data_IF_492738919268
#
_entry.id   IF_492738919268
#
_cell.length_a   1.000
_cell.length_b   1.000
_cell.length_c   1.000
_cell.angle_alpha   90.00
_cell.angle_beta   90.00
_cell.angle_gamma   90.00
#
_symmetry.space_group_name_H-M   'P 1'
#
loop_
_entity.id
_entity.type
_entity.pdbx_description
1 polymer ?
#
# COMPACT_ATOMS: atom_id res chain seq x y z
N UNK A 1 17.33 5.39 -24.83
CA UNK A 1 18.30 4.60 -25.75
C UNK A 1 17.38 3.23 -25.91
N UNK A 2 17.49 2.83 -27.25
CA UNK A 2 16.43 1.97 -27.42
C UNK A 2 17.79 0.48 -28.04
N UNK A 3 17.40 -0.48 -26.87
CA UNK A 3 17.58 -1.49 -26.85
C UNK A 3 17.51 -2.53 -28.29
N UNK A 4 18.56 -2.57 -29.24
CA UNK A 4 18.42 -3.48 -30.24
C UNK A 4 18.73 -4.51 -29.72
N UNK A 5 17.15 -5.52 -29.36
CA UNK A 5 16.83 -6.62 -29.76
C UNK A 5 17.19 -7.50 -30.90
N UNK A 6 18.44 -7.74 -31.52
CA UNK A 6 18.39 -8.39 -33.07
C UNK A 6 17.77 -9.74 -32.89
N UNK A 7 16.36 -9.81 -32.77
CA UNK A 7 15.28 -10.85 -33.21
C UNK A 7 15.80 -11.13 -34.44
N UNK A 8 16.60 -12.26 -35.25
CA UNK A 8 17.13 -12.33 -36.43
C UNK A 8 15.48 -12.12 -36.89
N UNK A 9 15.23 -11.28 -38.36
CA UNK A 9 14.23 -11.84 -38.70
C UNK A 9 14.26 -13.24 -39.53
N UNK A 10 13.37 -13.73 -39.15
CA UNK A 10 12.94 -14.95 -39.84
C UNK A 10 12.52 -14.76 -41.44
N UNK A 11 13.63 -14.87 -42.52
CA UNK A 11 12.80 -14.95 -43.64
C UNK A 11 11.65 -16.30 -44.17
N UNK A 12 11.09 -15.48 -44.44
CA UNK A 12 9.97 -16.90 -44.75
C UNK A 12 10.84 -17.48 -46.03
N UNK A 13 11.17 -16.74 -46.87
CA UNK A 13 12.30 -17.33 -47.63
C UNK A 13 12.85 -18.44 -47.47
N UNK A 14 13.90 -18.22 -46.31
CA UNK A 14 15.15 -19.20 -45.58
C UNK A 14 14.51 -20.16 -45.51
N UNK A 15 12.72 -20.23 -44.32
CA UNK A 15 12.24 -21.41 -44.36
C UNK A 15 11.79 -22.29 -45.57
N UNK A 16 11.97 -21.62 -46.14
CA UNK A 16 11.50 -22.15 -48.04
C UNK A 16 12.19 -22.98 -48.48
N UNK A 17 13.29 -22.32 -48.24
CA UNK A 17 14.53 -23.30 -48.82
C UNK A 17 14.81 -24.23 -48.48
N UNK A 18 15.16 -24.45 -47.25
CA UNK A 18 14.79 -25.34 -46.08
C UNK A 18 14.27 -26.48 -46.11
N UNK A 19 12.61 -25.79 -46.58
CA UNK A 19 11.67 -27.08 -46.33
C UNK A 19 12.05 -27.42 -47.80
N UNK A 20 12.42 -26.66 -49.16
CA UNK A 20 12.78 -27.42 -50.50
C UNK A 20 14.02 -28.29 -50.03
N UNK A 21 14.86 -27.94 -49.51
CA UNK A 21 16.67 -28.47 -49.15
C UNK A 21 15.72 -30.15 -48.45
N UNK A 22 15.23 -30.62 -47.44
CA UNK A 22 14.78 -31.07 -46.76
C UNK A 22 13.85 -32.32 -47.73
N UNK A 23 12.98 -31.51 -48.14
CA UNK A 23 11.76 -32.59 -49.14
C UNK A 23 12.70 -32.84 -50.29
N UNK A 24 13.43 -32.70 -50.69
CA UNK A 24 14.33 -32.93 -51.97
C UNK A 24 15.29 -34.36 -51.72
N UNK A 25 15.90 -34.15 -50.28
CA UNK A 25 16.76 -34.88 -49.86
C UNK A 25 15.66 -36.15 -49.33
N UNK A 26 14.55 -36.09 -48.64
CA UNK A 26 13.66 -37.20 -48.29
C UNK A 26 12.83 -38.16 -49.28
N UNK A 27 13.15 -37.36 -50.53
CA UNK A 27 12.35 -37.71 -52.18
C UNK A 27 14.20 -38.70 -52.43
N UNK A 28 15.04 -37.84 -52.54
CA UNK A 28 16.01 -38.67 -52.39
C UNK A 28 16.47 -40.00 -51.94
N UNK A 29 16.20 -40.09 -50.60
CA UNK A 29 16.41 -41.10 -49.63
C UNK A 29 15.60 -42.03 -50.31
N UNK A 30 14.25 -42.24 -50.56
CA UNK A 30 13.42 -42.47 -51.08
C UNK A 30 13.21 -43.48 -52.72
N UNK A 31 13.64 -42.29 -53.16
CA UNK A 31 14.11 -43.13 -54.52
C UNK A 31 15.04 -44.21 -54.77
N UNK A 32 16.00 -43.98 -53.49
CA UNK A 32 17.26 -44.89 -53.44
C UNK A 32 16.92 -46.26 -53.31
N UNK A 33 15.54 -46.81 -52.52
CA UNK A 33 14.85 -47.71 -51.78
C UNK A 33 14.19 -48.32 -53.28
N UNK A 34 14.01 -48.12 -53.73
CA UNK A 34 13.12 -48.25 -55.83
C UNK A 34 11.71 -48.51 -55.17
N UNK A 35 11.28 -46.98 -55.33
CA UNK A 35 10.20 -46.81 -56.16
C UNK A 35 8.69 -47.71 -55.23
N UNK A 36 8.87 -47.81 -53.69
CA UNK A 36 7.86 -48.31 -53.09
C UNK A 36 7.41 -46.49 -52.42
N UNK A 37 6.17 -46.49 -52.70
CA UNK A 37 5.26 -45.36 -51.79
C UNK A 37 6.03 -45.19 -50.64
N UNK A 38 6.09 -44.09 -50.04
CA UNK A 38 5.91 -44.17 -48.69
C UNK A 38 4.91 -44.51 -48.06
N UNK A 39 4.98 -45.71 -47.30
CA UNK A 39 4.24 -46.25 -46.77
C UNK A 39 3.98 -45.77 -45.55
N UNK A 40 2.83 -44.60 -44.99
CA UNK A 40 2.57 -44.01 -44.11
C UNK A 40 2.92 -44.99 -42.39
N UNK A 41 2.64 -46.14 -42.77
CA UNK A 41 2.56 -47.10 -42.29
C UNK A 41 3.74 -47.83 -41.24
N UNK A 42 4.31 -47.44 -40.49
CA UNK A 42 5.56 -47.67 -40.11
C UNK A 42 5.80 -49.38 -39.52
N UNK A 43 5.92 -49.98 -40.14
CA UNK A 43 6.15 -52.03 -39.74
C UNK A 43 7.35 -51.55 -39.18
N UNK A 44 7.22 -52.81 -38.20
CA UNK A 44 9.09 -53.12 -37.71
C UNK A 44 9.92 -53.70 -39.10
N UNK A 45 9.52 -53.61 -40.22
CA UNK A 45 10.65 -54.08 -40.79
C UNK A 45 10.71 -53.03 -41.99
N UNK A 46 10.96 -52.00 -40.97
CA UNK A 46 11.50 -50.77 -41.71
C UNK A 46 13.08 -50.34 -41.59
N UNK A 47 13.72 -50.06 -42.97
CA UNK A 47 15.15 -49.66 -42.67
C UNK A 47 15.59 -48.87 -41.95
N UNK A 48 16.86 -48.65 -41.93
CA UNK A 48 17.11 -47.08 -41.15
C UNK A 48 17.05 -45.69 -42.16
N UNK A 49 17.21 -46.35 -43.30
CA UNK A 49 16.70 -45.06 -44.26
C UNK A 49 15.19 -44.76 -44.95
N UNK A 50 14.71 -45.61 -44.47
CA UNK A 50 12.81 -45.15 -44.13
C UNK A 50 12.82 -44.09 -43.07
N UNK A 51 13.51 -44.32 -42.02
CA UNK A 51 13.53 -43.45 -40.54
C UNK A 51 13.78 -42.09 -41.37
N UNK A 52 15.26 -42.23 -42.09
CA UNK A 52 15.42 -41.02 -42.30
C UNK A 52 15.11 -39.89 -43.21
N UNK A 53 14.53 -40.93 -44.02
CA UNK A 53 13.53 -40.19 -45.12
C UNK A 53 12.59 -39.61 -44.25
N UNK A 54 11.71 -40.43 -43.65
CA UNK A 54 10.64 -39.89 -42.65
C UNK A 54 10.78 -38.65 -41.80
N UNK A 55 12.00 -38.28 -41.28
CA UNK A 55 12.44 -37.52 -40.68
C UNK A 55 12.44 -36.06 -41.32
N UNK A 56 13.44 -36.32 -42.52
CA UNK A 56 13.03 -35.44 -43.65
C UNK A 56 12.37 -34.62 -43.61
N UNK A 57 11.17 -35.64 -44.05
CA UNK A 57 9.81 -35.43 -44.63
C UNK A 57 9.19 -34.36 -43.22
N UNK A 58 9.38 -34.50 -42.29
CA UNK A 58 8.57 -34.12 -41.02
C UNK A 58 9.18 -32.72 -41.20
N UNK A 59 10.85 -32.28 -41.09
CA UNK A 59 11.49 -31.20 -41.21
C UNK A 59 11.01 -30.43 -42.22
N UNK A 60 10.76 -31.11 -43.22
CA UNK A 60 10.56 -29.97 -44.67
C UNK A 60 8.95 -29.67 -44.50
N UNK A 61 8.00 -30.17 -43.49
CA UNK A 61 6.38 -29.96 -43.23
C UNK A 61 6.34 -29.07 -41.76
N UNK A 62 7.48 -29.32 -40.80
CA UNK A 62 7.86 -28.35 -39.50
C UNK A 62 8.29 -26.59 -40.65
N UNK A 63 9.12 -26.82 -41.38
CA UNK A 63 9.57 -25.54 -42.46
C UNK A 63 8.51 -25.09 -43.15
N UNK A 64 7.78 -25.39 -44.06
CA UNK A 64 6.68 -25.22 -44.79
C UNK A 64 5.22 -24.66 -43.37
N UNK A 65 5.14 -25.24 -42.76
CA UNK A 65 4.04 -24.33 -41.45
C UNK A 65 4.56 -23.67 -40.85
N UNK A 66 6.01 -23.27 -40.79
CA UNK A 66 6.25 -21.82 -39.70
C UNK A 66 6.59 -20.91 -40.99
N UNK A 67 6.86 -21.16 -42.03
CA UNK A 67 6.97 -20.13 -43.05
C UNK A 67 5.22 -19.46 -43.42
N UNK A 68 3.97 -20.67 -43.17
CA UNK A 68 2.82 -20.57 -43.34
C UNK A 68 2.25 -19.34 -41.80
N UNK A 69 2.52 -19.87 -40.84
CA UNK A 69 2.74 -18.62 -39.50
C UNK A 69 3.17 -17.75 -39.74
N UNK A 70 4.86 -17.55 -40.01
CA UNK A 70 4.76 -16.37 -40.12
C UNK A 70 4.10 -15.35 -41.01
N UNK A 71 3.63 -15.87 -42.15
CA UNK A 71 3.84 -15.31 -43.19
C UNK A 71 1.68 -14.54 -42.80
N UNK A 72 0.86 -15.79 -41.99
CA UNK A 72 -0.47 -15.53 -41.46
C UNK A 72 -0.19 -14.49 -40.20
N UNK A 73 0.82 -14.66 -39.73
CA UNK A 73 1.08 -13.61 -38.14
C UNK A 73 1.00 -11.97 -38.39
N UNK A 74 1.71 -12.30 -39.78
CA UNK A 74 2.26 -11.10 -40.49
C UNK A 74 1.57 -10.08 -41.30
N UNK A 75 0.64 -10.81 -41.89
CA UNK A 75 -1.18 -10.44 -42.51
C UNK A 75 -1.87 -9.88 -41.27
N UNK A 76 -1.90 -10.91 -40.30
CA UNK A 76 -2.49 -10.08 -39.15
C UNK A 76 -2.05 -8.60 -38.41
N UNK A 77 -1.28 -8.36 -38.57
CA UNK A 77 -0.42 -7.15 -37.86
C UNK A 77 -0.17 -7.89 -36.25
N UNK A 78 0.32 -9.23 -36.19
CA UNK A 78 0.71 -9.80 -35.03
C UNK A 78 2.08 -9.15 -34.73
N UNK A 79 2.39 -9.55 -33.29
CA UNK A 79 3.67 -9.09 -33.04
C UNK A 79 4.39 -10.10 -33.08
N UNK A 80 6.13 -9.58 -32.43
CA UNK A 80 7.33 -10.25 -33.61
C UNK A 80 7.00 -11.18 -32.46
N UNK A 81 7.24 -11.13 -30.91
CA UNK A 81 7.28 -12.12 -30.40
C UNK A 81 6.50 -13.80 -30.26
N UNK A 82 5.27 -13.46 -31.11
CA UNK A 82 4.16 -14.34 -31.15
C UNK A 82 4.84 -15.60 -32.84
N UNK A 83 5.65 -14.57 -33.57
CA UNK A 83 6.25 -15.60 -34.16
C UNK A 83 7.24 -16.53 -33.72
N UNK A 84 8.31 -15.98 -33.05
CA UNK A 84 9.39 -16.68 -32.22
C UNK A 84 8.28 -17.81 -31.47
N UNK A 85 7.32 -17.79 -30.78
CA UNK A 85 6.75 -18.59 -29.64
C UNK A 85 6.03 -20.08 -30.75
N UNK A 86 5.70 -19.64 -31.89
CA UNK A 86 4.76 -20.62 -32.49
C UNK A 86 5.52 -21.14 -33.43
N UNK A 87 6.61 -20.84 -33.69
CA UNK A 87 7.51 -21.34 -34.79
C UNK A 87 8.60 -22.12 -33.76
N UNK A 88 8.63 -21.85 -32.67
CA UNK A 88 9.62 -22.75 -31.22
C UNK A 88 8.80 -23.92 -31.31
N UNK A 89 7.84 -23.89 -30.97
CA UNK A 89 6.70 -24.74 -30.92
C UNK A 89 6.35 -25.41 -31.72
N UNK A 90 6.10 -24.93 -33.13
CA UNK A 90 6.54 -26.16 -34.32
C UNK A 90 7.54 -27.15 -34.39
N UNK A 91 8.62 -25.89 -34.03
CA UNK A 91 9.90 -27.03 -33.66
C UNK A 91 10.18 -28.31 -32.77
N UNK A 92 9.48 -27.70 -31.67
CA UNK A 92 9.33 -28.97 -30.51
C UNK A 92 8.75 -30.01 -30.65
N UNK A 93 7.65 -29.64 -31.68
CA UNK A 93 6.55 -30.97 -31.90
C UNK A 93 7.37 -31.37 -33.41
N UNK A 94 8.12 -31.27 -34.18
CA UNK A 94 8.38 -32.05 -35.05
C UNK A 94 9.86 -32.62 -34.31
N UNK A 95 10.72 -32.07 -33.76
CA UNK A 95 11.43 -32.85 -32.64
C UNK A 95 11.17 -34.30 -31.70
N UNK A 96 9.82 -33.86 -31.04
CA UNK A 96 9.00 -35.02 -30.61
C UNK A 96 8.84 -35.67 -31.92
N UNK A 97 8.49 -35.62 -32.81
CA UNK A 97 7.89 -36.62 -33.75
C UNK A 97 8.85 -36.93 -34.64
N UNK A 98 9.85 -36.56 -35.01
CA UNK A 98 11.25 -37.41 -35.32
C UNK A 98 11.79 -38.51 -33.89
N UNK A 99 11.48 -37.94 -32.96
CA UNK A 99 12.38 -39.05 -31.63
C UNK A 99 11.31 -40.03 -31.31
N UNK A 100 9.88 -39.66 -31.36
CA UNK A 100 9.18 -40.70 -31.30
C UNK A 100 9.04 -41.88 -32.71
N UNK A 101 9.38 -41.52 -33.96
CA UNK A 101 9.44 -42.25 -35.19
C UNK A 101 10.92 -42.98 -34.81
N UNK A 102 11.93 -42.66 -34.39
CA UNK A 102 12.63 -43.11 -34.28
C UNK A 102 13.08 -44.31 -33.05
N UNK A 103 11.58 -44.21 -32.10
CA UNK A 103 11.86 -45.10 -31.08
C UNK A 103 10.73 -46.08 -31.65
N UNK A 104 10.09 -45.67 -32.77
CA UNK A 104 9.27 -46.70 -33.13
C UNK A 104 10.39 -47.52 -34.15
N UNK A 105 10.53 -46.83 -34.67
CA UNK A 105 11.50 -47.71 -35.73
C UNK A 105 12.45 -48.64 -35.11
N UNK A 106 13.27 -48.80 -34.29
CA UNK A 106 13.83 -49.62 -33.33
C UNK A 106 12.70 -50.81 -32.80
N UNK A 107 11.32 -50.66 -32.66
CA UNK A 107 10.53 -51.98 -32.22
C UNK A 107 10.72 -51.62 -30.57
N UNK A 108 10.93 -50.69 -30.24
CA UNK A 108 11.27 -50.13 -28.75
C UNK A 108 9.83 -50.20 -28.04
N UNK A 109 9.15 -49.29 -28.94
CA UNK A 109 7.83 -48.72 -28.83
C UNK A 109 6.65 -49.63 -28.39
N UNK A 110 6.50 -50.81 -28.25
CA UNK A 110 5.69 -51.59 -28.14
C UNK A 110 6.26 -52.23 -26.69
N UNK A 111 7.35 -52.06 -26.27
CA UNK A 111 8.47 -52.85 -24.97
C UNK A 111 8.21 -51.49 -23.94
N UNK A 112 7.79 -50.31 -24.42
CA UNK A 112 8.00 -49.12 -23.40
C UNK A 112 6.72 -48.56 -23.59
N UNK A 113 6.04 -48.74 -24.24
CA UNK A 113 5.33 -47.92 -24.68
C UNK A 113 4.06 -48.08 -23.52
N UNK A 114 3.53 -48.91 -22.77
CA UNK A 114 2.76 -48.98 -21.37
C UNK A 114 3.05 -47.67 -20.39
N UNK A 115 4.56 -48.01 -20.01
CA UNK A 115 5.51 -47.24 -19.28
C UNK A 115 5.28 -45.52 -19.41
N UNK A 116 5.94 -45.40 -20.67
CA UNK A 116 5.99 -44.23 -21.69
C UNK A 116 4.45 -42.97 -21.69
N UNK A 117 3.57 -43.84 -21.48
CA UNK A 117 1.90 -43.45 -21.94
C UNK A 117 1.38 -43.31 -20.34
N UNK A 118 1.54 -44.12 -19.41
CA UNK A 118 1.38 -43.57 -17.86
C UNK A 118 2.07 -42.55 -17.36
N UNK A 119 3.46 -42.50 -17.80
CA UNK A 119 4.53 -41.60 -17.25
C UNK A 119 3.85 -39.62 -18.27
N UNK A 120 3.99 -40.26 -19.56
CA UNK A 120 2.92 -38.86 -20.36
C UNK A 120 1.79 -38.37 -19.84
N UNK A 121 0.69 -39.49 -19.49
CA UNK A 121 -0.25 -39.05 -18.85
C UNK A 121 -0.31 -38.78 -17.58
N UNK A 122 0.55 -38.76 -16.64
CA UNK A 122 0.69 -38.08 -15.32
C UNK A 122 1.59 -37.03 -15.48
N UNK A 123 2.46 -36.94 -16.73
CA UNK A 123 2.73 -35.22 -16.60
C UNK A 123 1.97 -34.32 -17.71
N UNK A 124 1.04 -34.77 -18.28
CA UNK A 124 -0.45 -34.24 -18.69
C UNK A 124 -1.23 -33.74 -18.12
N UNK A 125 -1.56 -34.49 -16.74
CA UNK A 125 -2.44 -34.42 -15.59
C UNK A 125 -2.03 -33.34 -14.65
N UNK A 126 -0.48 -33.88 -14.48
CA UNK A 126 0.00 -32.26 -13.87
C UNK A 126 0.12 -30.95 -14.62
N UNK A 127 0.34 -31.14 -15.56
CA UNK A 127 0.62 -30.04 -16.35
C UNK A 127 -1.07 -28.69 -16.83
N UNK A 128 -2.16 -30.01 -16.58
CA UNK A 128 -3.34 -29.36 -17.09
C UNK A 128 -3.99 -28.96 -15.26
N UNK A 129 -3.80 -29.75 -14.72
CA UNK A 129 -4.13 -29.57 -13.09
C UNK A 129 -4.64 -27.98 -13.14
N UNK A 130 -4.26 -27.04 -13.56
CA UNK A 130 -4.43 -25.58 -13.09
C UNK A 130 -5.47 -25.19 -13.97
N UNK A 131 -5.35 -25.71 -15.02
CA UNK A 131 -6.12 -24.91 -16.37
C UNK A 131 -7.81 -25.74 -16.17
N UNK A 132 -7.47 -27.15 -15.80
CA UNK A 132 -9.12 -27.98 -15.22
C UNK A 132 -9.55 -27.46 -13.84
N UNK A 133 -8.85 -27.04 -13.22
CA UNK A 133 -9.28 -26.41 -11.93
C UNK A 133 -9.82 -25.08 -11.76
N UNK A 134 -9.25 -24.08 -12.95
CA UNK A 134 -9.81 -22.94 -13.49
C UNK A 134 -10.53 -22.74 -13.97
N UNK A 135 -11.75 -23.57 -14.73
CA UNK A 135 -12.65 -24.39 -15.40
C UNK A 135 -13.12 -24.39 -14.17
N UNK A 136 -13.46 -25.49 -13.64
CA UNK A 136 -14.25 -26.03 -12.12
C UNK A 136 -14.43 -24.75 -11.76
N UNK A 137 -13.11 -23.74 -11.45
CA UNK A 137 -13.77 -22.42 -10.51
C UNK A 137 -14.71 -21.26 -11.03
N UNK A 138 -14.39 -21.20 -12.25
CA UNK A 138 -15.80 -20.93 -13.42
C UNK A 138 -17.01 -21.01 -13.18
N UNK A 139 -17.14 -22.59 -12.93
CA UNK A 139 -18.27 -23.05 -13.23
C UNK A 139 -18.97 -22.77 -11.49
N UNK A 140 -18.18 -22.89 -10.72
CA UNK A 140 -18.79 -22.78 -9.51
C UNK A 140 -18.96 -21.46 -8.83
N UNK A 141 -18.03 -20.76 -9.71
CA UNK A 141 -18.68 -19.06 -9.03
C UNK A 141 -19.49 -18.58 -9.66
N UNK A 142 -19.87 -19.19 -11.15
CA UNK A 142 -21.27 -18.94 -12.36
C UNK A 142 -22.36 -19.70 -11.57
N UNK A 143 -22.31 -21.02 -10.82
CA UNK A 143 -23.37 -21.83 -9.66
C UNK A 143 -23.78 -20.93 -8.95
N UNK A 144 -23.01 -20.95 -7.84
CA UNK A 144 -22.77 -20.22 -6.45
C UNK A 144 -22.92 -18.85 -6.13
N UNK A 145 -22.19 -17.95 -7.50
CA UNK A 145 -22.09 -16.71 -7.12
C UNK A 145 -21.79 -16.01 -5.36
N UNK A 146 -20.20 -16.99 -5.27
CA UNK A 146 -20.16 -15.80 -4.04
C UNK A 146 -19.78 -14.54 -4.15
N UNK A 147 -19.66 -13.85 -5.45
CA UNK A 147 -19.39 -12.92 -5.95
C UNK A 147 -19.62 -12.47 -7.80
N UNK A 148 -20.11 -11.02 -7.66
CA UNK A 148 -21.11 -11.31 -9.00
C UNK A 148 -19.95 -10.09 -9.73
N UNK A 149 -19.75 -9.97 -10.89
CA UNK A 149 -19.45 -8.73 -11.62
C UNK A 149 -20.21 -7.52 -11.45
N UNK A 150 -19.57 -6.47 -11.14
CA UNK A 150 -19.69 -4.77 -9.89
C UNK A 150 -19.25 -5.27 -9.16
N UNK A 151 -18.87 -6.47 -8.14
CA UNK A 151 -18.69 -6.42 -7.01
C UNK A 151 -17.27 -6.02 -6.57
N UNK A 152 -17.29 -5.42 -5.50
CA UNK A 152 -16.01 -5.36 -4.75
C UNK A 152 -16.09 -6.04 -3.92
N UNK A 153 -14.45 -6.62 -3.79
CA UNK A 153 -13.82 -8.17 -3.22
C UNK A 153 -12.76 -7.65 -3.08
N UNK A 154 -12.37 -8.53 -1.70
CA UNK A 154 -10.94 -8.51 -1.42
C UNK A 154 -10.57 -9.69 -0.85
N UNK A 155 -9.25 -10.33 -1.85
CA UNK A 155 -9.04 -11.09 -1.57
C UNK A 155 -7.83 -11.33 -0.19
N UNK A 156 -8.00 -11.84 1.13
CA UNK A 156 -7.01 -11.26 1.90
C UNK A 156 -5.39 -11.88 1.50
N UNK A 157 -5.28 -13.52 1.26
CA UNK A 157 -4.00 -13.57 1.34
C UNK A 157 -3.56 -13.16 -0.45
N UNK A 158 -3.51 -12.77 -1.08
CA UNK A 158 -3.33 -12.17 -2.10
C UNK A 158 -2.82 -10.48 -1.45
N UNK A 159 -3.62 -9.67 -0.70
CA UNK A 159 -3.69 -8.39 -0.49
C UNK A 159 -4.02 -7.74 -1.16
N UNK A 160 -5.25 -8.18 -2.28
CA UNK A 160 -5.40 -6.89 -3.58
C UNK A 160 -7.31 -6.60 -3.22
N UNK A 161 -7.66 -6.03 -3.38
CA UNK A 161 -9.18 -5.57 -3.24
C UNK A 161 -9.09 -4.97 -4.56
N UNK A 162 -10.15 -5.26 -5.49
CA UNK A 162 -10.96 -4.83 -6.77
C UNK A 162 -12.48 -4.94 -7.10
N UNK A 163 -12.71 -4.16 -7.85
CA UNK A 163 -14.37 -4.20 -8.62
C UNK A 163 -13.79 -5.07 -9.42
N UNK A 164 -14.68 -6.27 -9.34
CA UNK A 164 -14.97 -7.54 -10.37
C UNK A 164 -15.49 -6.86 -11.87
N UNK A 165 -14.90 -6.53 -12.72
CA UNK A 165 -14.75 -5.91 -14.00
C UNK A 165 -15.66 -7.78 -14.81
N UNK A 166 -15.12 -8.80 -14.90
CA UNK A 166 -15.55 -9.84 -16.08
C UNK A 166 -14.87 -11.60 -15.22
N UNK A 167 -15.76 -12.33 -15.28
CA UNK A 167 -15.14 -13.81 -14.75
C UNK A 167 -15.09 -14.59 -15.91
N UNK A 168 -13.95 -15.05 -16.75
CA UNK A 168 -13.66 -15.14 -17.84
C UNK A 168 -13.72 -17.16 -17.04
N UNK A 169 -13.33 -17.92 -18.09
CA UNK A 169 -12.94 -19.17 -18.04
C UNK A 169 -11.72 -19.95 -17.21
N UNK A 170 -10.57 -18.92 -17.45
CA UNK A 170 -9.27 -19.06 -16.63
C UNK A 170 -8.65 -17.84 -15.86
N UNK A 171 -9.26 -16.89 -16.08
CA UNK A 171 -9.05 -15.65 -15.72
C UNK A 171 -10.42 -14.85 -15.02
N UNK A 172 -10.10 -14.20 -13.68
CA UNK A 172 -11.12 -13.26 -13.25
C UNK A 172 -10.35 -11.95 -13.16
N UNK A 173 -11.15 -11.28 -14.24
CA UNK A 173 -10.66 -9.70 -14.64
C UNK A 173 -11.12 -8.56 -13.55
N UNK A 174 -10.38 -7.87 -12.37
CA UNK A 174 -11.06 -6.85 -11.67
C UNK A 174 -9.97 -5.46 -11.98
N UNK A 175 -11.06 -4.78 -11.48
CA UNK A 175 -10.40 -3.19 -11.41
C UNK A 175 -9.69 -2.78 -9.89
N UNK A 176 -8.28 -2.85 -9.66
CA UNK A 176 -7.72 -2.35 -8.76
C UNK A 176 -8.22 -1.46 -8.16
N UNK A 177 -8.76 -1.59 -6.63
CA UNK A 177 -9.17 -0.65 -5.66
C UNK A 177 -8.29 -0.41 -4.54
N UNK A 178 -7.22 0.47 -4.65
CA UNK A 178 -6.24 1.15 -3.73
C UNK A 178 -4.90 0.73 -4.37
N UNK A 179 -3.55 0.61 -4.13
CA UNK A 179 -2.36 0.65 -3.85
C UNK A 179 -1.86 1.73 -4.44
N UNK A 180 -1.67 2.17 -5.63
CA UNK A 180 -1.21 3.46 -6.37
C UNK A 180 -1.19 4.83 -5.43
N UNK A 181 -2.69 4.46 -5.35
CA UNK A 181 -4.02 5.55 -4.61
C UNK A 181 -4.06 4.93 -3.42
N UNK A 182 -3.83 5.84 -2.06
CA UNK A 182 -4.61 5.88 -0.94
C UNK A 182 -5.52 5.26 -0.52
N UNK A 183 -6.49 6.10 -1.64
CA UNK A 183 -7.96 6.14 -1.57
C UNK A 183 -8.82 4.58 -2.08
N UNK A 184 -10.11 4.61 -1.14
CA UNK A 184 -9.92 3.35 -2.13
C UNK A 184 -11.26 3.29 -3.55
N UNK A 185 -10.66 4.16 -4.16
CA UNK A 185 -10.94 4.29 -5.49
C UNK A 185 -10.83 3.17 -6.67
N UNK A 186 -11.49 3.14 -8.05
CA UNK A 186 -10.90 2.51 -8.75
C UNK A 186 -10.34 2.65 -9.14
N UNK A 187 -8.80 2.50 -10.32
CA UNK A 187 -7.72 3.13 -10.54
C UNK A 187 -7.62 3.07 -12.01
N UNK A 188 -8.43 2.19 -12.62
CA UNK A 188 -8.46 1.77 -13.86
C UNK A 188 -7.60 0.84 -14.20
N UNK A 189 -6.95 0.23 -13.34
CA UNK A 189 -6.03 -0.97 -13.92
C UNK A 189 -6.40 -2.40 -13.25
N UNK A 190 -6.72 -3.24 -14.52
CA UNK A 190 -7.12 -4.68 -14.25
C UNK A 190 -6.25 -5.50 -13.64
N UNK A 191 -6.28 -6.22 -12.99
CA UNK A 191 -5.90 -7.01 -12.74
C UNK A 191 -6.62 -8.45 -13.00
N UNK A 192 -5.57 -9.88 -13.45
CA UNK A 192 -6.21 -11.24 -13.99
C UNK A 192 -5.57 -11.99 -13.27
N UNK A 193 -6.81 -12.28 -12.34
CA UNK A 193 -6.20 -13.33 -11.63
C UNK A 193 -6.57 -14.61 -12.09
N UNK A 194 -5.69 -15.96 -11.79
CA UNK A 194 -6.19 -16.78 -12.49
C UNK A 194 -7.18 -17.88 -11.59
N UNK A 195 -8.46 -18.45 -12.08
CA UNK A 195 -9.00 -18.79 -11.21
C UNK A 195 -9.06 -20.03 -10.40
N UNK A 196 -8.10 -20.91 -10.88
CA UNK A 196 -7.36 -22.05 -10.13
C UNK A 196 -6.82 -21.24 -9.22
N UNK A 197 -6.17 -20.01 -8.79
CA UNK A 197 -5.68 -19.26 -7.60
C UNK A 197 -6.64 -18.94 -6.76
N UNK A 198 -7.72 -18.26 -7.00
CA UNK A 198 -9.28 -18.00 -6.42
C UNK A 198 -9.63 -19.09 -4.99
N UNK A 199 -9.65 -20.31 -5.96
CA UNK A 199 -10.00 -21.30 -4.50
C UNK A 199 -9.53 -21.43 -3.53
N UNK A 200 -8.13 -21.65 -3.15
CA UNK A 200 -7.42 -21.80 -2.25
C UNK A 200 -7.75 -20.36 -1.14
N UNK A 201 -8.33 -19.18 -1.78
CA UNK A 201 -8.47 -17.92 -1.23
C UNK A 201 -9.90 -17.45 -0.60
N UNK A 202 -9.43 -16.63 0.83
CA UNK A 202 -10.86 -16.08 1.14
C UNK A 202 -11.07 -15.28 0.49
N UNK A 203 -12.20 -15.06 0.24
CA UNK A 203 -13.07 -13.65 -0.75
C UNK A 203 -14.06 -13.11 0.17
N UNK A 204 -13.12 -11.94 0.64
CA UNK A 204 -14.63 -11.02 1.50
C UNK A 204 -14.92 -10.20 0.21
N UNK A 205 -16.21 -10.26 0.15
CA UNK A 205 -17.66 -9.39 -0.85
C UNK A 205 -18.04 -8.33 -0.10
N UNK A 206 -18.16 -7.22 -0.34
CA UNK A 206 -17.82 -5.73 0.02
C UNK A 206 -19.35 -5.36 0.27
N UNK A 207 -19.52 -5.63 -1.09
CA UNK A 207 -21.26 -5.79 -1.91
C UNK A 207 -21.80 -6.59 -2.19
N UNK A 208 -22.23 -7.70 -1.10
CA UNK A 208 -22.76 -9.11 -1.48
C UNK A 208 -24.50 -9.21 -2.16
N UNK A 209 -24.76 -7.63 -1.50
CA UNK A 209 -26.66 -7.64 -2.05
C UNK A 209 -26.65 -6.60 -3.23
N UNK A 210 -27.41 -7.21 -4.33
CA UNK A 210 -27.55 -6.26 -5.31
C UNK A 210 -28.21 -4.50 -5.16
N UNK A 211 -28.90 -4.63 -4.09
CA UNK A 211 -30.03 -3.50 -4.11
C UNK A 211 -29.17 -2.21 -2.83
N UNK A 212 -28.47 -2.60 -2.18
CA UNK A 212 -27.75 -1.45 -1.50
C UNK A 212 -27.27 -2.38 -0.25
N UNK A 213 -26.35 -2.68 -0.61
CA UNK A 213 -24.61 -3.49 0.38
C UNK A 213 -24.14 -1.89 0.81
N UNK A 214 -24.47 -1.27 1.49
CA UNK A 214 -24.77 -0.85 2.79
C UNK A 214 -23.33 -1.40 4.08
N UNK A 215 -22.30 -0.85 3.77
CA UNK A 215 -21.07 -1.26 4.91
C UNK A 215 -20.67 -0.23 5.98
N UNK A 216 -20.78 -0.56 7.31
CA UNK A 216 -20.26 0.08 8.37
C UNK A 216 -19.31 0.40 8.10
N UNK A 217 -18.59 1.99 8.20
CA UNK A 217 -17.75 2.49 7.90
C UNK A 217 -17.53 3.74 9.09
N UNK A 218 -16.65 3.92 9.79
CA UNK A 218 -15.74 4.85 10.93
C UNK A 218 -14.92 6.22 10.11
N UNK A 219 -15.23 7.24 10.60
CA UNK A 219 -14.81 8.48 10.43
C UNK A 219 -13.86 8.61 11.91
N UNK A 220 -12.45 9.01 12.30
CA UNK A 220 -12.20 8.71 13.27
C UNK A 220 -11.13 10.58 13.43
N UNK A 221 -12.55 11.55 14.82
CA UNK A 221 -11.77 12.49 14.88
C UNK A 221 -11.41 12.88 16.33
N UNK A 222 -10.27 13.66 16.30
CA UNK A 222 -9.65 13.83 17.63
C UNK A 222 -9.77 15.18 18.11
N UNK A 223 -10.28 15.24 20.00
CA UNK A 223 -10.61 16.46 20.48
C UNK A 223 -9.75 16.55 21.68
N UNK A 224 -9.69 18.05 21.96
CA UNK A 224 -8.51 18.14 23.00
C UNK A 224 -9.55 17.84 24.36
N UNK A 225 -8.82 17.47 25.42
CA UNK A 225 -9.34 17.22 26.98
C UNK A 225 -10.51 18.09 27.33
N UNK A 226 -10.12 19.84 26.94
CA UNK A 226 -10.51 20.65 27.17
C UNK A 226 -12.28 21.18 26.40
N UNK A 227 -12.29 20.03 25.24
CA UNK A 227 -13.82 20.41 24.86
C UNK A 227 -14.70 19.73 25.48
N UNK A 228 -16.01 20.73 25.01
CA UNK A 228 -17.37 20.37 25.61
C UNK A 228 -17.76 18.82 24.41
N UNK A 229 -17.45 18.12 25.43
CA UNK A 229 -17.66 16.33 25.17
C UNK A 229 -19.48 16.75 23.94
N UNK A 230 -20.69 17.37 24.31
CA UNK A 230 -22.08 17.13 23.70
C UNK A 230 -21.65 18.12 23.09
N UNK A 231 -20.75 18.85 22.43
CA UNK A 231 -20.62 20.08 21.73
C UNK A 231 -20.29 19.20 20.43
N UNK A 232 -19.24 18.49 20.85
CA UNK A 232 -18.43 17.79 19.85
C UNK A 232 -19.03 16.68 19.44
N UNK A 233 -20.24 15.65 19.93
CA UNK A 233 -20.97 14.61 19.59
C UNK A 233 -22.18 15.40 18.32
N UNK A 234 -22.79 16.32 18.99
CA UNK A 234 -23.65 17.37 18.19
C UNK A 234 -23.07 17.48 16.54
N UNK A 235 -21.83 18.22 16.89
CA UNK A 235 -21.53 18.67 15.58
C UNK A 235 -21.44 16.96 14.50
N UNK A 236 -20.84 16.34 14.90
CA UNK A 236 -20.16 14.29 14.23
C UNK A 236 -21.70 14.19 13.77
N UNK A 237 -22.34 14.05 14.78
CA UNK A 237 -23.99 13.54 14.04
C UNK A 237 -24.81 14.58 13.26
N UNK A 238 -24.42 15.63 13.46
CA UNK A 238 -24.85 16.73 12.24
C UNK A 238 -24.39 16.34 10.79
N UNK A 239 -23.19 16.23 10.84
CA UNK A 239 -22.43 16.04 9.46
C UNK A 239 -22.66 15.35 9.14
N UNK A 240 -22.54 13.46 9.73
CA UNK A 240 -22.89 11.95 9.31
C UNK A 240 -24.44 12.47 8.70
N UNK A 241 -25.62 13.15 9.27
CA UNK A 241 -26.80 13.24 9.31
C UNK A 241 -27.27 13.68 7.78
N UNK A 242 -26.29 14.73 7.73
CA UNK A 242 -26.18 15.65 6.41
C UNK A 242 -26.63 15.18 5.41
N UNK A 243 -25.05 14.26 5.36
CA UNK A 243 -24.14 13.47 4.32
C UNK A 243 -24.35 12.17 3.61
N UNK A 244 -25.11 11.94 4.95
CA UNK A 244 -26.04 9.91 4.63
C UNK A 244 -27.28 9.87 4.56
N UNK A 245 -28.16 11.13 4.25
CA UNK A 245 -29.18 11.27 4.89
C UNK A 245 -30.23 10.36 3.61
N UNK A 246 -30.01 10.33 2.33
CA UNK A 246 -30.41 9.42 1.48
C UNK A 246 -29.92 7.61 2.24
N UNK A 247 -29.11 7.64 3.37
CA UNK A 247 -29.06 6.00 3.27
C UNK A 247 -29.61 5.99 4.72
N UNK A 248 -29.82 6.51 5.32
CA UNK A 248 -30.88 6.77 6.62
C UNK A 248 -32.05 6.73 6.18
N UNK A 249 -32.55 7.36 5.09
CA UNK A 249 -34.15 7.05 5.02
C UNK A 249 -34.08 5.69 3.85
N UNK A 250 -33.09 5.36 3.25
CA UNK A 250 -33.38 3.41 2.75
C UNK A 250 -33.25 2.17 3.54
N UNK A 251 -32.17 2.91 4.80
CA UNK A 251 -31.17 1.54 5.66
C UNK A 251 -32.73 1.48 7.56
N UNK A 252 -32.73 2.93 7.54
CA UNK A 252 -33.66 3.34 8.97
C UNK A 252 -32.63 3.32 10.22
N UNK A 253 -31.23 3.20 9.78
CA UNK A 253 -29.86 3.46 10.57
C UNK A 253 -29.31 4.54 11.21
N UNK A 254 -29.43 5.06 12.24
CA UNK A 254 -28.91 6.26 12.32
C UNK A 254 -27.34 5.83 12.55
N UNK A 255 -26.60 7.25 12.18
CA UNK A 255 -25.18 7.35 12.64
C UNK A 255 -24.82 7.68 14.14
N UNK A 256 -23.93 6.86 14.47
CA UNK A 256 -23.83 7.24 16.58
C UNK A 256 -22.17 6.91 16.35
N UNK A 257 -21.93 7.26 17.82
CA UNK A 257 -20.08 7.89 18.41
C UNK A 257 -19.98 7.05 19.22
N UNK A 258 -18.76 6.12 19.35
CA UNK A 258 -18.28 5.56 19.95
C UNK A 258 -16.56 6.24 20.18
N UNK A 259 -16.38 6.49 21.93
CA UNK A 259 -15.48 6.99 21.99
C UNK A 259 -14.37 6.69 22.75
N UNK A 260 -13.04 6.47 22.73
CA UNK A 260 -11.52 6.50 23.70
C UNK A 260 -11.36 7.43 24.22
N UNK A 261 -9.90 7.33 25.28
CA UNK A 261 -9.36 8.11 25.47
C UNK A 261 -7.86 7.57 25.03
N UNK A 262 -7.36 8.86 24.67
CA UNK A 262 -5.85 8.43 23.43
C UNK A 262 -4.33 9.81 23.91
N UNK A 263 -3.87 9.55 24.34
CA UNK A 263 -2.43 10.40 24.54
C UNK A 263 -2.49 11.81 24.77
N UNK A 264 -3.05 12.63 23.94
CA UNK A 264 -3.14 14.02 23.51
C UNK A 264 -4.54 14.83 23.51
N UNK A 265 -5.51 13.47 23.52
CA UNK A 265 -7.55 14.01 23.71
C UNK A 265 -7.96 12.96 23.63
N UNK A 266 -9.21 13.04 23.24
CA UNK A 266 -10.45 12.22 23.38
C UNK A 266 -10.96 11.70 21.60
N UNK A 267 -10.58 10.11 21.22
CA UNK A 267 -10.95 10.12 20.23
C UNK A 267 -11.97 9.18 19.43
N UNK A 268 -12.68 10.51 19.04
CA UNK A 268 -14.64 10.11 18.61
C UNK A 268 -14.27 9.50 17.46
N UNK A 269 -15.29 8.40 17.53
CA UNK A 269 -15.40 7.47 16.13
C UNK A 269 -16.74 7.60 15.57
N UNK A 270 -16.64 8.28 14.90
CA UNK A 270 -18.58 8.41 14.45
C UNK A 270 -18.07 7.56 13.38
N UNK A 271 -19.51 6.64 13.52
CA UNK A 271 -19.83 5.52 12.69
C UNK A 271 -21.40 5.41 11.87
N UNK A 272 -21.43 4.76 10.66
CA UNK A 272 -22.00 5.38 9.97
C UNK A 272 -22.24 4.56 8.70
N UNK A 273 -23.49 4.17 8.28
CA UNK A 273 -23.47 3.28 6.93
C UNK A 273 -23.43 3.92 5.62
N UNK A 274 -22.54 3.50 4.81
CA UNK A 274 -22.44 3.82 3.47
C UNK A 274 -21.69 2.53 2.36
N UNK A 275 -22.26 3.18 1.40
CA UNK A 275 -22.22 2.37 -0.20
C UNK A 275 -20.40 2.00 -0.07
N UNK A 276 -19.93 0.56 -0.21
CA UNK A 276 -18.33 0.61 -0.25
C UNK A 276 -17.75 1.16 -1.08
N UNK A 277 -18.55 1.69 -2.78
CA UNK A 277 -17.99 2.75 -3.85
C UNK A 277 -17.78 4.16 -3.16
N UNK A 278 -18.70 4.33 -2.71
CA UNK A 278 -18.96 6.11 -2.44
C UNK A 278 -18.21 6.72 -1.08
N UNK A 279 -17.87 5.31 -0.33
CA UNK A 279 -17.02 5.51 1.07
C UNK A 279 -15.74 6.70 0.96
N UNK A 280 -14.96 7.02 -0.09
CA UNK A 280 -13.88 7.92 -0.02
C UNK A 280 -14.89 9.49 -0.41
N UNK A 281 -15.81 9.21 -1.14
CA UNK A 281 -16.80 11.06 -1.56
C UNK A 281 -17.43 10.88 -0.03
N UNK A 282 -18.28 9.66 0.68
CA UNK A 282 -18.36 10.25 2.32
C UNK A 282 -17.89 10.96 3.08
N UNK A 283 -17.21 9.50 3.28
CA UNK A 283 -15.84 10.42 4.40
C UNK A 283 -15.56 11.78 3.89
N UNK A 284 -14.95 12.19 2.65
CA UNK A 284 -14.51 13.78 2.42
C UNK A 284 -15.52 14.44 2.66
N UNK A 285 -16.76 14.36 2.52
CA UNK A 285 -18.17 15.24 2.72
C UNK A 285 -17.99 15.18 4.26
N UNK A 286 -18.43 14.42 5.14
CA UNK A 286 -18.43 14.03 6.40
C UNK A 286 -16.91 15.20 7.07
N UNK A 287 -15.98 14.43 7.01
CA UNK A 287 -14.31 15.18 7.23
C UNK A 287 -14.24 16.76 7.25
N UNK A 288 -15.31 17.59 5.57
CA UNK A 288 -15.09 18.24 5.51
C UNK A 288 -16.11 19.53 6.25
N UNK A 289 -17.28 18.48 6.36
CA UNK A 289 -18.43 19.34 7.36
C UNK A 289 -17.99 19.45 8.85
N UNK A 290 -17.54 18.34 9.20
CA UNK A 290 -17.30 18.78 10.81
C UNK A 290 -15.74 19.68 10.82
N UNK A 291 -15.28 19.49 9.79
CA UNK A 291 -13.68 20.49 10.19
C UNK A 291 -14.61 21.89 9.99
N UNK A 292 -15.43 22.66 9.10
CA UNK A 292 -15.95 23.09 9.29
C UNK A 292 -16.70 24.03 10.37
N UNK A 293 -17.28 23.14 11.06
CA UNK A 293 -18.37 23.50 12.20
C UNK A 293 -17.95 23.32 12.95
N UNK A 294 -16.47 22.64 13.87
CA UNK A 294 -15.20 22.69 14.49
C UNK A 294 -14.71 24.06 14.62
N UNK A 295 -14.66 24.70 13.20
CA UNK A 295 -13.86 26.32 12.76
C UNK A 295 -15.11 27.32 13.89
N UNK A 296 -15.99 27.57 13.80
CA UNK A 296 -16.66 27.75 14.09
C UNK A 296 -17.56 27.78 15.55
N UNK A 297 -17.23 26.80 15.82
CA UNK A 297 -17.66 26.54 17.64
C UNK A 297 -16.34 26.77 18.23
N UNK A 298 -16.14 27.88 19.57
CA UNK A 298 -15.38 28.24 20.33
C UNK A 298 -14.97 26.76 21.35
N UNK A 299 -16.25 26.07 22.06
CA UNK A 299 -16.34 25.36 22.70
C UNK A 299 -15.34 23.64 22.14
N UNK A 300 -15.16 23.43 20.80
CA UNK A 300 -14.77 22.32 20.40
C UNK A 300 -12.91 22.64 19.84
N UNK A 301 -12.03 21.76 19.79
CA UNK A 301 -11.12 21.90 19.44
C UNK A 301 -10.16 20.20 18.81
N UNK A 302 -9.68 20.88 17.96
CA UNK A 302 -8.93 19.25 16.97
C UNK A 302 -7.46 19.27 17.94
N UNK A 303 -7.63 18.12 18.41
CA UNK A 303 -5.75 17.38 19.32
C UNK A 303 -5.40 17.31 18.26
N UNK A 304 -4.17 18.02 18.17
CA UNK A 304 -3.00 18.13 17.83
C UNK A 304 -1.30 16.98 18.52
N UNK A 305 -0.87 16.21 18.05
CA UNK A 305 0.41 15.75 19.17
C UNK A 305 1.27 16.85 19.83
N UNK A 306 0.91 17.12 21.01
CA UNK A 306 1.89 17.21 21.78
C UNK A 306 3.13 17.07 22.65
N UNK A 307 4.32 16.93 22.42
CA UNK A 307 5.26 16.07 23.70
C UNK A 307 5.99 17.17 24.52
N UNK A 308 5.59 17.05 25.61
CA UNK A 308 6.19 17.18 26.71
C UNK A 308 7.39 16.99 27.27
N UNK A 309 8.69 17.89 26.67
CA UNK A 309 9.84 17.75 27.20
C UNK A 309 10.55 18.89 28.30
N UNK A 310 10.65 17.46 28.89
CA UNK A 310 10.65 17.99 30.19
C UNK A 310 12.65 18.28 30.55
N UNK A 311 13.28 19.31 30.23
CA UNK A 311 14.95 19.40 30.07
C UNK A 311 15.26 18.89 31.70
N UNK A 312 15.52 18.19 32.01
CA UNK A 312 15.78 17.71 33.39
C UNK A 312 17.58 18.55 33.39
N UNK A 313 17.89 20.17 33.49
CA UNK A 313 19.17 20.78 33.59
C UNK A 313 18.85 20.11 35.43
N UNK A 314 20.28 20.23 36.19
CA UNK A 314 20.01 20.37 37.20
C UNK A 314 19.49 21.88 38.51
N UNK A 315 18.36 21.80 38.61
CA UNK A 315 18.35 22.54 39.67
C UNK A 315 17.06 21.53 40.36
N UNK A 316 16.71 20.83 41.28
CA UNK A 316 15.30 20.04 41.94
C UNK A 316 14.77 21.31 43.02
N UNK A 317 13.87 21.45 42.08
CA UNK A 317 12.79 22.36 43.15
C UNK A 317 11.67 23.23 42.31
N UNK A 318 10.54 22.68 42.96
CA UNK A 318 8.98 23.04 42.21
C UNK A 318 8.64 22.09 41.75
N UNK A 319 7.96 20.99 42.00
CA UNK A 319 6.69 21.10 41.62
C UNK A 319 5.41 21.52 42.33
N UNK A 320 4.74 22.20 41.25
CA UNK A 320 3.66 22.91 41.26
C UNK A 320 3.47 23.86 39.84
N UNK A 321 2.17 23.34 39.17
CA UNK A 321 1.68 24.34 38.37
C UNK A 321 2.49 24.65 37.11
N UNK A 322 1.64 24.05 36.04
CA UNK A 322 2.29 23.72 34.47
C UNK A 322 2.09 25.91 34.39
N UNK A 323 2.23 26.18 33.39
CA UNK A 323 2.33 27.46 32.98
C UNK A 323 1.27 27.78 32.01
N UNK A 324 -0.03 27.88 33.01
CA UNK A 324 -1.12 28.37 32.54
C UNK A 324 -0.54 29.46 30.90
N UNK A 325 -1.81 29.34 30.10
CA UNK A 325 -1.78 30.37 28.81
C UNK A 325 -2.10 31.58 29.35
N UNK A 326 -2.60 31.89 30.75
CA UNK A 326 -3.41 33.37 31.16
C UNK A 326 -2.19 34.29 31.50
N UNK A 327 -0.74 33.83 31.30
CA UNK A 327 0.11 34.98 31.74
C UNK A 327 0.63 35.97 30.55
N UNK A 328 0.18 37.52 31.10
CA UNK A 328 0.12 39.02 30.67
C UNK A 328 2.06 38.53 30.21
N UNK A 329 1.61 39.14 28.63
CA UNK A 329 3.65 39.72 28.49
C UNK A 329 3.04 41.27 28.78
N UNK A 330 4.27 41.25 29.62
CA UNK A 330 4.60 42.85 29.69
C UNK A 330 5.59 42.96 29.76
N UNK A 331 6.07 44.21 29.25
CA UNK A 331 7.53 44.68 29.01
C UNK A 331 7.75 45.72 30.50
N UNK A 332 9.02 45.18 31.38
CA UNK A 332 9.60 45.76 32.59
C UNK A 332 10.70 46.49 32.48
N UNK A 333 10.70 47.51 33.17
CA UNK A 333 11.91 47.90 33.28
C UNK A 333 12.79 46.63 33.94
N UNK A 334 14.51 46.82 33.27
CA UNK A 334 15.44 45.80 33.84
C UNK A 334 15.51 46.26 35.27
N UNK A 335 15.94 47.32 35.58
CA UNK A 335 15.80 47.84 36.80
C UNK A 335 14.91 47.69 38.07
N UNK A 336 13.45 47.36 37.48
CA UNK A 336 12.45 46.34 37.90
C UNK A 336 12.55 45.35 38.91
N UNK A 337 13.85 44.66 38.47
CA UNK A 337 13.88 43.47 38.88
C UNK A 337 15.01 43.22 40.19
N UNK A 338 14.51 42.12 41.29
CA UNK A 338 15.50 42.39 42.33
C UNK A 338 16.51 41.12 42.16
N UNK A 339 17.54 41.57 42.28
CA UNK A 339 18.73 40.84 42.44
C UNK A 339 19.34 40.21 43.26
N UNK A 340 18.56 40.32 44.46
CA UNK A 340 18.85 39.94 46.24
C UNK A 340 19.36 38.26 45.92
N UNK A 341 18.38 37.79 44.64
CA UNK A 341 18.21 36.65 44.78
C UNK A 341 18.81 35.95 43.65
N UNK A 342 20.44 36.70 42.94
CA UNK A 342 20.49 36.75 41.83
C UNK A 342 22.24 36.40 42.02
N UNK A 343 22.49 36.58 43.87
CA UNK A 343 24.24 36.78 43.76
C UNK A 343 24.64 35.29 43.74
N UNK A 344 24.48 34.23 43.96
CA UNK A 344 24.39 33.11 43.69
C UNK A 344 24.53 32.61 42.09
N UNK A 345 24.28 32.77 41.70
CA UNK A 345 24.02 32.64 39.94
C UNK A 345 25.31 33.88 38.75
N UNK A 346 26.56 34.28 39.55
CA UNK A 346 27.71 35.25 39.47
C UNK A 346 28.61 33.99 39.21
N UNK A 347 28.59 33.40 39.02
CA UNK A 347 29.76 32.03 38.90
C UNK A 347 30.30 32.16 37.26
N UNK A 348 31.58 32.09 37.39
CA UNK A 348 32.22 32.29 35.67
C UNK A 348 31.79 31.45 34.83
N UNK A 349 31.50 30.21 35.38
CA UNK A 349 30.30 29.95 34.40
C UNK A 349 29.53 29.61 34.09
N UNK A 350 28.24 30.68 34.58
CA UNK A 350 27.02 30.84 34.06
C UNK A 350 27.12 32.17 33.64
N UNK A 351 28.17 32.89 33.96
CA UNK A 351 28.73 34.16 33.18
C UNK A 351 28.93 34.11 31.74
N UNK A 352 29.50 32.83 31.32
CA UNK A 352 30.01 32.32 30.18
C UNK A 352 28.97 31.76 29.29
N UNK A 353 27.78 31.05 30.51
CA UNK A 353 26.92 30.68 28.84
C UNK A 353 25.88 31.94 29.59
N UNK A 354 25.72 32.85 30.01
CA UNK A 354 24.94 34.22 29.79
C UNK A 354 25.70 35.00 28.13
N UNK A 355 27.00 34.63 28.13
CA UNK A 355 27.61 35.55 27.08
C UNK A 355 26.89 34.71 25.57
N UNK A 356 27.03 33.51 25.66
CA UNK A 356 26.79 32.68 24.58
C UNK A 356 25.03 33.12 24.30
N UNK A 357 24.61 33.38 25.25
CA UNK A 357 22.97 33.52 25.13
C UNK A 357 22.97 35.02 24.57
N UNK A 358 23.76 36.19 25.33
CA UNK A 358 23.73 37.41 24.78
C UNK A 358 23.93 37.86 22.87
N UNK A 359 25.08 36.90 22.63
CA UNK A 359 25.23 36.60 21.26
C UNK A 359 24.03 36.16 20.22
N UNK A 360 23.18 34.80 20.90
CA UNK A 360 22.20 34.86 20.08
C UNK A 360 20.50 35.51 20.60
N UNK A 361 20.76 36.44 21.59
CA UNK A 361 19.67 37.00 21.44
C UNK A 361 19.88 38.65 20.95
N UNK A 362 21.22 38.94 20.70
CA UNK A 362 21.74 40.32 19.46
C UNK A 362 20.98 39.75 18.17
N UNK A 363 21.30 38.78 17.82
CA UNK A 363 21.14 38.34 16.49
C UNK A 363 19.19 37.77 16.25
N UNK A 364 18.91 36.90 16.76
CA UNK A 364 17.58 36.56 16.84
C UNK A 364 16.12 37.17 18.05
N UNK A 365 16.69 37.58 18.22
CA UNK A 365 15.55 38.34 19.63
C UNK A 365 15.66 37.45 21.03
N UNK A 366 14.44 37.86 22.11
CA UNK A 366 14.25 36.82 22.92
C UNK A 366 13.47 35.55 22.49
N UNK A 367 13.47 34.55 22.17
CA UNK A 367 13.13 33.80 21.27
C UNK A 367 12.01 33.44 22.53
N UNK A 368 12.27 33.02 23.76
CA UNK A 368 11.45 32.65 24.56
C UNK A 368 11.29 33.60 26.12
N UNK A 369 10.67 33.70 26.07
CA UNK A 369 9.87 34.77 27.59
C UNK A 369 11.01 34.72 29.25
N UNK A 370 11.35 35.80 29.72
CA UNK A 370 11.58 35.53 30.99
C UNK A 370 10.10 35.53 31.87
N UNK A 371 9.82 34.28 32.87
CA UNK A 371 8.93 34.41 33.93
C UNK A 371 9.65 35.00 35.02
N UNK A 372 8.27 35.83 35.54
CA UNK A 372 8.50 37.14 36.78
C UNK A 372 7.41 36.34 37.55
N UNK A 373 7.40 37.46 39.40
CA UNK A 373 6.68 37.42 39.94
C UNK A 373 6.93 38.45 40.43
N UNK A 374 5.49 39.11 40.66
CA UNK A 374 5.56 40.62 41.69
C UNK A 374 5.67 40.59 42.96
N UNK A 375 6.72 41.55 43.39
CA UNK A 375 7.16 41.79 44.22
C UNK A 375 6.50 42.42 45.48
N UNK A 376 5.78 43.33 44.99
CA UNK A 376 4.90 44.60 45.38
C UNK A 376 5.75 45.64 44.97
N UNK A 377 5.18 47.16 45.28
CA UNK A 377 5.74 48.58 44.70
C UNK A 377 6.44 48.65 43.64
N UNK A 378 5.68 47.65 42.38
CA UNK A 378 6.50 47.66 40.60
C UNK A 378 8.05 47.13 40.82
N UNK A 379 8.22 46.23 41.56
CA UNK A 379 9.32 45.34 41.79
C UNK A 379 8.89 44.09 40.95
N UNK A 380 10.07 42.80 40.35
CA UNK A 380 9.57 41.70 40.38
C UNK A 380 10.68 40.46 40.57
N UNK A 381 10.67 39.18 40.90
CA UNK A 381 11.43 38.72 41.15
C UNK A 381 11.65 37.40 39.66
N UNK A 382 12.58 36.98 38.71
CA UNK A 382 12.75 36.21 38.05
C UNK A 382 12.47 34.69 38.78
N UNK A 383 11.33 34.17 38.12
CA UNK A 383 11.20 32.43 38.88
C UNK A 383 11.99 31.80 37.86
N UNK A 384 12.29 32.04 36.30
CA UNK A 384 12.68 31.35 35.16
C UNK A 384 13.28 32.18 33.96
N UNK A 385 14.17 31.45 33.92
CA UNK A 385 14.91 32.42 32.54
C UNK A 385 16.00 32.90 33.29
N UNK A 386 16.64 33.44 34.24
CA UNK A 386 17.56 34.16 35.20
C UNK A 386 18.93 34.07 34.33
N UNK A 387 19.42 33.26 33.31
CA UNK A 387 20.28 33.58 32.02
C UNK A 387 20.38 34.33 31.00
N UNK A 388 19.11 34.20 30.98
CA UNK A 388 18.48 34.95 29.87
C UNK A 388 17.75 36.76 29.84
N UNK A 389 17.67 37.08 31.46
CA UNK A 389 18.28 38.04 32.54
C UNK A 389 19.14 38.79 32.55
N UNK A 390 19.83 37.95 32.63
CA UNK A 390 21.40 38.27 32.44
C UNK A 390 22.19 38.53 31.44
N UNK A 391 22.07 38.16 30.50
CA UNK A 391 22.00 38.51 29.12
C UNK A 391 21.63 39.78 28.36
N UNK A 392 20.04 40.07 28.68
CA UNK A 392 19.60 41.20 28.33
C UNK A 392 20.13 42.28 29.13
N UNK A 393 20.20 42.02 30.16
CA UNK A 393 21.38 43.55 31.46
C UNK A 393 22.71 43.68 30.49
N UNK A 394 23.44 41.85 30.41
CA UNK A 394 24.86 42.48 29.70
C UNK A 394 24.89 43.19 28.19
N UNK A 395 23.70 43.04 27.11
CA UNK A 395 23.02 43.98 26.19
C UNK A 395 22.72 45.36 26.62
N UNK A 396 22.77 45.34 27.39
CA UNK A 396 21.87 46.99 28.22
C UNK A 396 20.25 47.40 27.76
N UNK A 397 19.91 46.12 27.36
CA UNK A 397 18.69 46.38 27.45
C UNK A 397 18.17 47.17 28.63
N UNK A 398 16.93 48.26 28.16
CA UNK A 398 16.38 49.41 29.39
C UNK A 398 15.20 48.21 29.66
N UNK A 399 14.73 47.68 28.80
CA UNK A 399 13.24 46.89 29.27
C UNK A 399 13.24 45.61 28.77
N UNK A 400 12.53 44.91 29.59
CA UNK A 400 12.77 43.24 28.80
C UNK A 400 11.11 42.82 29.20
N UNK A 401 10.89 41.82 27.91
CA UNK A 401 9.44 41.24 27.54
C UNK A 401 9.65 40.11 28.72
N UNK A 402 8.61 40.30 29.66
CA UNK A 402 8.52 39.09 30.37
C UNK A 402 6.90 38.72 30.76
N UNK A 403 6.73 37.33 31.22
CA UNK A 403 5.49 36.77 31.36
C UNK A 403 5.82 36.82 33.27
N UNK A 404 4.52 37.76 33.33
CA UNK A 404 4.12 38.05 34.90
C UNK A 404 3.41 37.03 35.28
N UNK A 405 3.63 36.00 36.78
CA UNK A 405 3.14 35.31 37.43
C UNK A 405 2.30 35.62 38.96
N UNK A 406 1.48 35.47 39.13
CA UNK A 406 1.18 36.01 40.58
C UNK A 406 1.54 35.10 41.70
N UNK A 407 2.64 34.97 42.44
CA UNK A 407 3.52 34.29 43.55
C UNK A 407 2.16 34.09 44.59
N UNK A 408 2.08 32.66 45.13
CA UNK A 408 1.34 32.57 46.31
C UNK A 408 2.57 32.24 47.07
N UNK A 409 2.22 32.63 48.44
CA UNK A 409 3.04 32.93 49.44
C UNK A 409 3.44 31.38 49.63
N UNK A 410 5.23 31.10 50.67
CA UNK A 410 5.54 30.37 51.04
C UNK A 410 4.61 29.46 52.26
N UNK A 411 4.36 28.40 52.34
CA UNK A 411 3.37 27.94 53.41
C UNK A 411 4.47 27.15 54.33
N UNK A 412 4.22 27.53 55.65
CA UNK A 412 5.05 27.46 56.36
C UNK A 412 5.76 25.45 56.32
N UNK A 413 6.91 25.43 56.50
CA UNK A 413 7.29 23.63 56.49
C UNK A 413 7.13 22.86 57.13
N UNK A 414 5.88 22.10 57.08
CA UNK A 414 5.85 20.90 57.56
C UNK A 414 6.58 20.19 58.43
N UNK A 415 6.74 19.79 59.65
CA UNK A 415 7.67 19.01 60.97
C UNK A 415 7.47 17.65 59.97
N UNK A 416 9.07 17.63 59.87
CA UNK A 416 9.42 16.29 59.55
C UNK A 416 9.04 14.76 60.19
N UNK A 417 8.15 14.03 60.13
CA UNK A 417 7.92 12.75 60.21
C UNK A 417 9.05 11.67 59.50
N UNK A 418 10.41 12.17 60.71
CA UNK A 418 11.03 11.12 60.98
C UNK A 418 11.22 10.25 62.16
N UNK A 419 10.71 8.95 62.63
CA UNK A 419 11.27 8.21 63.31
C UNK A 419 9.88 6.97 63.59
N UNK A 420 10.28 6.11 63.96
CA UNK A 420 11.27 4.80 63.84
C UNK A 420 10.47 3.32 64.02
N UNK A 421 11.29 2.46 64.21
CA UNK A 421 11.02 1.14 64.52
C UNK A 421 9.79 0.41 64.03
N UNK A 422 10.10 -1.11 63.53
CA UNK A 422 9.63 -2.80 62.91
C UNK A 422 8.87 -2.30 62.23
#
# INVERSE_FOLDING_TARGET
>A
MAGKSDIKTESIARRLIWAAVFGVLSYGVHLLQGLRVPDPRLSASHTLLDFVSLALAILAGQQLASALTIGLVRRRRGPEGEIGMLTGFLQILAILAVVGGLVYSLGVLGRIGGVVAGFAGMLLGWSLQAPVSGVAAWILVTLKRPFRVGDRVFFSSLGLVGDVKHVGMMYTVMDQVGGSVGSEEAIGRDILIPNAMLFNQVAINYTPRAQASYILDEVVIRITFDSDWDAAEKILLEAAHTVTAHIIKETGEQPYIRSDMWEYGILMRLRYLTMAKDRPRIVHEIIRHVFQAVQRNPKVDMAIPFVYSFRKGSDGVMRGQLPSPDGQMVEIPVAAVDEAGLQFLRTPEIEAEADVLAKSIREHGLLQPIVVAPLGQGRYRVIAGHKRFLACRKLGWKTVPVVVQSAVTPETPVAGDDAAGL
#
